data_IF_544262758829
#
_entry.id   IF_544262758829
#
_cell.length_a   1.000
_cell.length_b   1.000
_cell.length_c   1.000
_cell.angle_alpha   90.00
_cell.angle_beta   90.00
_cell.angle_gamma   90.00
#
_symmetry.space_group_name_H-M   'P 1'
#
loop_
_entity.id
_entity.type
_entity.pdbx_description
1 polymer ?
#
# COMPACT_ATOMS: atom_id res chain seq x y z
N UNK A 1 -16.69 0.55 7.36
CA UNK A 1 -15.10 1.02 7.38
C UNK A 1 -14.84 0.05 8.30
N UNK A 2 -13.15 -0.01 8.31
CA UNK A 2 -12.17 -0.91 9.19
C UNK A 2 -12.97 -0.53 10.44
N UNK A 3 -12.55 0.75 10.96
CA UNK A 3 -12.67 1.60 12.15
C UNK A 3 -13.90 1.29 12.83
N UNK A 4 -15.28 1.49 11.93
CA UNK A 4 -16.45 1.09 12.41
C UNK A 4 -16.51 0.38 13.19
N UNK A 5 -15.98 -0.87 12.28
CA UNK A 5 -16.43 -2.44 12.71
C UNK A 5 -15.89 -2.73 14.25
N UNK A 6 -14.40 -2.30 13.82
CA UNK A 6 -13.22 -2.59 15.21
C UNK A 6 -14.38 -1.88 16.18
N UNK A 7 -14.35 -0.39 16.27
CA UNK A 7 -14.88 -0.17 17.52
C UNK A 7 -16.20 -0.17 18.07
N UNK A 8 -16.98 -0.80 17.02
CA UNK A 8 -18.78 -1.43 17.70
C UNK A 8 -18.08 -2.89 18.31
N UNK A 9 -16.88 -3.52 18.10
CA UNK A 9 -16.42 -4.88 18.59
C UNK A 9 -16.22 -4.50 20.00
N UNK A 10 -15.47 -3.12 19.86
CA UNK A 10 -14.55 -2.85 21.39
C UNK A 10 -13.22 -3.15 21.14
N UNK A 11 -13.02 -3.18 19.85
CA UNK A 11 -11.46 -3.69 19.08
C UNK A 11 -11.00 -2.53 18.85
N UNK A 12 -9.62 -1.97 19.53
CA UNK A 12 -8.75 -0.94 18.91
C UNK A 12 -8.51 -1.21 17.66
N UNK A 13 -8.65 0.11 16.95
CA UNK A 13 -8.93 0.48 15.77
C UNK A 13 -7.79 -0.09 14.82
N UNK A 14 -6.97 0.82 15.62
CA UNK A 14 -5.22 0.64 15.12
C UNK A 14 -4.67 -0.44 15.00
N UNK A 15 -5.33 -1.75 15.85
CA UNK A 15 -4.44 -3.25 14.80
C UNK A 15 -5.00 -3.78 13.81
N UNK A 16 -6.70 -3.97 13.48
CA UNK A 16 -6.64 -4.02 11.73
C UNK A 16 -6.17 -2.73 11.13
N UNK A 17 -6.54 -1.55 11.08
CA UNK A 17 -6.36 -0.30 10.57
C UNK A 17 -4.57 -0.68 9.94
N UNK A 18 -4.17 -1.02 11.24
CA UNK A 18 -2.32 -0.35 10.67
C UNK A 18 -1.95 -1.77 9.64
N UNK A 19 -2.28 -2.76 9.67
CA UNK A 19 -2.23 -3.95 8.71
C UNK A 19 -2.50 -3.77 8.09
N UNK A 20 -3.88 -3.17 8.13
CA UNK A 20 -4.69 -3.40 6.62
C UNK A 20 -3.68 -2.47 5.59
N UNK A 21 -3.30 -1.24 6.02
CA UNK A 21 -2.57 0.05 5.45
C UNK A 21 -1.50 -0.63 4.67
N UNK A 22 -0.45 -1.29 5.65
CA UNK A 22 0.72 -2.06 5.31
C UNK A 22 0.71 -2.61 4.33
N UNK A 23 -0.18 -4.04 4.23
CA UNK A 23 -0.86 -4.66 3.34
C UNK A 23 -0.78 -4.56 2.19
N UNK A 24 -1.70 -3.48 1.97
CA UNK A 24 -2.43 -2.57 0.77
C UNK A 24 -0.70 -2.45 -0.40
N UNK A 25 0.06 -1.66 0.65
CA UNK A 25 1.71 -1.04 -0.03
C UNK A 25 2.68 -2.26 -0.39
N UNK A 26 2.30 -3.79 0.65
CA UNK A 26 3.12 -4.99 -0.11
C UNK A 26 2.51 -5.46 -1.26
N UNK A 27 0.99 -5.45 -1.25
CA UNK A 27 0.26 -5.83 -1.79
C UNK A 27 0.80 -5.81 -3.25
N UNK A 28 1.14 -4.42 -4.05
CA UNK A 28 1.94 -4.17 -5.07
C UNK A 28 3.28 -4.82 -5.12
N UNK A 29 3.79 -5.58 -4.83
CA UNK A 29 5.37 -5.85 -4.63
C UNK A 29 5.06 -7.95 -5.37
N UNK A 30 3.73 -8.05 -4.96
CA UNK A 30 2.80 -9.51 -5.50
C UNK A 30 1.81 -8.77 -6.31
N UNK A 31 1.35 -8.01 -6.83
CA UNK A 31 0.30 -7.67 -8.21
C UNK A 31 0.56 -7.81 -9.17
N UNK A 32 0.50 -8.57 -10.14
CA UNK A 32 0.39 -8.90 -11.61
C UNK A 32 0.57 -7.92 -12.28
N UNK A 33 -0.45 -6.53 -11.91
CA UNK A 33 -0.18 -5.09 -13.06
C UNK A 33 0.75 -4.25 -12.35
N UNK A 34 1.08 -4.15 -11.27
CA UNK A 34 1.89 -3.33 -10.69
C UNK A 34 3.17 -2.95 -11.57
N UNK A 35 3.47 -1.38 -11.53
CA UNK A 35 4.33 -1.40 -12.56
C UNK A 35 5.83 -1.77 -11.72
N UNK A 36 6.09 -2.10 -10.49
CA UNK A 36 7.37 -2.50 -10.19
C UNK A 36 7.45 -4.27 -10.11
N UNK A 37 6.70 -5.05 -9.90
CA UNK A 37 6.37 -6.31 -10.48
C UNK A 37 6.81 -6.43 -12.09
N UNK A 38 6.25 -5.66 -12.96
CA UNK A 38 6.52 -5.76 -14.25
C UNK A 38 7.83 -5.54 -13.99
N UNK A 39 8.31 -4.61 -14.19
CA UNK A 39 9.86 -4.26 -14.16
C UNK A 39 10.71 -4.89 -13.93
N UNK A 40 10.37 -5.67 -12.45
CA UNK A 40 11.38 -6.59 -11.82
C UNK A 40 11.44 -7.88 -12.52
N UNK A 41 9.95 -8.57 -13.18
CA UNK A 41 10.26 -9.53 -13.95
C UNK A 41 10.72 -9.78 -15.28
N UNK A 42 10.98 -8.13 -15.94
CA UNK A 42 11.61 -8.23 -17.14
C UNK A 42 12.97 -8.35 -16.78
N UNK A 43 13.36 -7.70 -15.94
CA UNK A 43 14.82 -7.61 -15.33
C UNK A 43 15.76 -9.42 -14.94
N UNK A 44 14.18 -10.01 -14.59
CA UNK A 44 15.16 -11.28 -14.04
C UNK A 44 14.57 -12.31 -15.34
N UNK A 45 14.10 -12.51 -15.69
CA UNK A 45 13.48 -13.15 -17.30
C UNK A 45 15.19 -13.80 -18.13
N UNK A 46 15.88 -12.76 -18.62
CA UNK A 46 17.59 -13.34 -18.94
C UNK A 46 17.92 -13.53 -18.24
N UNK A 47 17.68 -13.66 -16.76
CA UNK A 47 18.49 -14.26 -15.36
C UNK A 47 17.98 -16.05 -14.89
N UNK A 48 16.69 -16.48 -15.98
CA UNK A 48 15.89 -17.93 -16.14
C UNK A 48 14.33 -17.59 -15.12
N UNK A 49 14.30 -16.62 -14.78
CA UNK A 49 13.23 -16.60 -13.63
C UNK A 49 12.19 -16.53 -14.60
N UNK A 50 11.26 -17.05 -14.30
CA UNK A 50 9.73 -16.48 -15.71
C UNK A 50 9.06 -15.58 -14.65
N UNK A 51 8.03 -14.83 -15.17
CA UNK A 51 7.08 -13.54 -14.63
C UNK A 51 5.97 -14.94 -13.60
N UNK A 52 5.85 -15.83 -14.78
CA UNK A 52 4.85 -16.62 -13.41
C UNK A 52 5.63 -17.59 -12.20
N UNK A 53 6.89 -17.58 -12.17
CA UNK A 53 7.51 -17.97 -10.88
C UNK A 53 7.51 -16.64 -9.97
N UNK A 54 7.91 -15.62 -10.48
CA UNK A 54 8.39 -14.34 -9.51
C UNK A 54 6.97 -14.67 -8.64
N UNK A 55 5.65 -14.31 -9.65
CA UNK A 55 3.92 -14.32 -9.35
C UNK A 55 3.98 -15.59 -8.14
N UNK A 56 4.17 -16.81 -8.27
CA UNK A 56 4.31 -18.00 -8.14
C UNK A 56 4.79 -17.91 -6.22
N UNK A 57 6.01 -17.23 -6.16
CA UNK A 57 6.76 -16.61 -4.83
C UNK A 57 6.07 -15.79 -4.38
N UNK A 58 6.26 -14.75 -4.72
CA UNK A 58 5.49 -13.25 -4.28
C UNK A 58 3.94 -13.21 -3.90
N UNK A 59 3.08 -13.92 -4.53
CA UNK A 59 2.01 -13.82 -3.70
C UNK A 59 1.82 -14.76 -2.46
N UNK A 60 2.11 -15.67 -2.65
CA UNK A 60 1.79 -16.46 -1.42
C UNK A 60 3.08 -16.36 -0.37
N UNK A 61 3.66 -16.07 -0.43
CA UNK A 61 4.94 -15.08 0.64
C UNK A 61 4.27 -13.89 1.50
N UNK A 62 3.60 -13.00 0.22
CA UNK A 62 2.68 -11.77 0.77
C UNK A 62 1.26 -12.08 1.71
N UNK A 63 1.06 -12.83 1.34
CA UNK A 63 -0.11 -13.51 1.82
C UNK A 63 0.00 -14.25 3.71
N UNK A 64 1.04 -14.69 3.35
CA UNK A 64 0.99 -15.49 4.83
C UNK A 64 1.90 -14.50 5.46
N UNK A 65 3.01 -13.55 5.60
CA UNK A 65 3.75 -12.42 6.19
C UNK A 65 2.52 -11.56 6.84
N UNK A 66 1.39 -11.06 5.55
CA UNK A 66 0.38 -10.23 6.37
C UNK A 66 -0.29 -10.81 7.25
N UNK A 67 -0.95 -12.37 6.95
CA UNK A 67 -1.89 -12.50 7.69
C UNK A 67 -0.98 -13.03 9.06
N UNK A 68 0.16 -13.79 9.17
CA UNK A 68 1.00 -13.80 10.76
C UNK A 68 1.36 -12.43 11.19
N UNK A 69 1.39 -11.15 10.37
CA UNK A 69 1.38 -10.08 10.87
C UNK A 69 -0.10 -9.58 11.64
N UNK A 70 -1.15 -9.93 10.83
CA UNK A 70 -2.25 -9.30 11.46
C UNK A 70 -2.73 -10.15 12.60
N UNK A 71 -2.15 -11.74 12.86
CA UNK A 71 -2.18 -12.07 14.34
C UNK A 71 -1.53 -11.47 15.34
N UNK A 72 -0.17 -11.15 14.88
CA UNK A 72 0.59 -10.20 15.91
C UNK A 72 0.40 -8.82 16.36
N UNK A 73 -0.71 -8.08 15.01
CA UNK A 73 -1.59 -6.70 15.59
C UNK A 73 -2.16 -6.73 16.75
N UNK A 74 -2.73 -8.15 16.74
CA UNK A 74 -4.31 -8.29 17.87
C UNK A 74 -3.56 -8.19 19.07
N UNK A 75 -2.15 -8.38 19.69
CA UNK A 75 -1.54 -8.51 20.87
C UNK A 75 -0.81 -6.57 20.56
N UNK A 76 -0.88 -5.81 19.63
CA UNK A 76 -0.73 -4.50 20.19
C UNK A 76 -1.35 -3.16 20.57
N UNK A 77 -0.60 -2.94 21.38
CA UNK A 77 -1.88 -1.75 22.37
C UNK A 77 -2.38 -2.16 23.30
N UNK A 78 -3.19 -1.45 24.22
CA UNK A 78 -3.99 -1.45 24.83
C UNK A 78 -4.99 -2.04 24.61
N UNK A 79 -6.06 -3.01 24.87
CA UNK A 79 -7.53 -2.76 25.02
C UNK A 79 -8.47 -1.17 25.14
N UNK A 80 -8.90 -1.11 23.70
CA UNK A 80 -9.62 0.43 23.54
C UNK A 80 -10.09 0.76 24.56
N UNK A 81 -10.78 0.26 25.44
CA UNK A 81 -11.63 0.71 26.79
C UNK A 81 -10.43 1.11 27.96
N UNK A 82 -9.34 0.53 27.79
CA UNK A 82 -8.26 0.91 28.66
C UNK A 82 -7.30 1.92 28.08
N UNK A 83 -7.77 2.78 26.90
CA UNK A 83 -6.52 3.48 25.75
C UNK A 83 -7.40 5.29 26.97
N UNK A 84 -6.46 5.75 27.18
CA UNK A 84 -6.93 7.44 28.18
C UNK A 84 -7.30 8.24 26.86
N UNK A 85 -6.62 8.08 25.81
CA UNK A 85 -7.22 8.98 24.64
C UNK A 85 -8.33 8.26 24.05
N UNK A 86 -8.69 7.22 23.86
CA UNK A 86 -10.11 7.21 23.47
C UNK A 86 -11.35 7.28 24.80
N UNK A 87 -11.12 7.12 26.03
CA UNK A 87 -11.87 7.63 26.88
C UNK A 87 -11.86 8.80 26.71
N UNK A 88 -10.94 9.89 26.83
CA UNK A 88 -11.07 11.16 26.87
C UNK A 88 -11.89 11.76 25.59
N UNK A 89 -12.21 11.25 24.41
CA UNK A 89 -12.48 11.94 22.82
C UNK A 89 -14.15 10.96 23.67
N UNK A 90 -14.19 10.23 23.90
CA UNK A 90 -15.63 9.46 24.25
C UNK A 90 -16.39 10.21 25.49
N UNK A 91 -15.27 10.59 26.34
CA UNK A 91 -16.33 11.55 27.10
C UNK A 91 -16.58 13.04 26.73
N UNK A 92 -15.66 13.08 25.34
CA UNK A 92 -16.01 14.97 24.60
C UNK A 92 -17.20 14.52 23.50
N UNK A 93 -17.60 13.18 23.21
CA UNK A 93 -18.72 13.04 22.39
C UNK A 93 -17.99 12.85 21.19
N UNK A 94 -16.69 12.99 20.73
CA UNK A 94 -16.29 13.17 19.28
C UNK A 94 -15.77 11.79 19.00
N UNK A 95 -16.47 10.73 19.68
CA UNK A 95 -16.47 9.48 19.14
C UNK A 95 -18.02 8.62 18.63
N UNK A 96 -18.12 8.40 17.30
CA UNK A 96 -19.24 8.40 16.90
C UNK A 96 -19.47 6.93 17.13
N UNK A 97 -20.70 6.05 17.54
CA UNK A 97 -21.11 4.96 17.58
C UNK A 97 -22.07 4.80 16.98
N UNK A 98 -22.29 3.70 15.67
CA UNK A 98 -23.50 3.52 14.91
C UNK A 98 -24.53 3.00 15.75
N UNK A 99 -24.03 2.26 16.77
CA UNK A 99 -25.32 1.47 17.59
C UNK A 99 -25.62 0.53 16.77
N UNK A 100 -26.97 -0.23 17.33
CA UNK A 100 -27.45 -1.40 16.84
C UNK A 100 -27.80 -1.42 15.68
N UNK A 101 -27.77 -0.79 14.71
CA UNK A 101 -28.68 0.10 13.53
C UNK A 101 -28.51 -1.05 12.70
N UNK A 102 -29.95 -1.56 12.62
CA UNK A 102 -29.84 -2.92 11.24
C UNK A 102 -30.12 -2.46 10.10
N UNK A 103 -28.84 -2.78 9.15
CA UNK A 103 -27.80 -2.31 7.87
C UNK A 103 -29.65 -2.59 7.12
N UNK A 104 -29.86 -1.78 6.97
CA UNK A 104 -31.08 -1.44 5.57
C UNK A 104 -30.79 -0.73 4.51
N UNK A 105 -30.54 -1.78 3.61
CA UNK A 105 -29.88 -1.93 1.89
C UNK A 105 -30.81 -0.80 1.46
N UNK A 106 -30.10 0.29 1.03
CA UNK A 106 -30.39 1.43 0.38
C UNK A 106 -30.94 1.14 -0.86
N UNK A 107 -32.06 2.11 -1.50
CA UNK A 107 -32.58 1.37 -3.26
C UNK A 107 -31.02 1.87 -4.03
N UNK A 108 -30.69 0.98 -5.02
CA UNK A 108 -29.61 0.90 -6.38
C UNK A 108 -28.31 0.52 -5.42
N UNK A 109 -28.47 0.36 -3.97
CA UNK A 109 -26.45 -0.32 -3.50
C UNK A 109 -25.94 -1.50 -4.29
N UNK A 110 -26.90 -2.21 -5.20
CA UNK A 110 -26.32 -3.48 -5.56
C UNK A 110 -25.83 -3.10 -6.83
N UNK A 111 -26.78 -1.72 -7.55
CA UNK A 111 -26.23 -0.89 -9.12
C UNK A 111 -25.37 -0.53 -8.61
N UNK A 112 -24.51 0.35 -7.59
CA UNK A 112 -23.79 0.87 -7.72
C UNK A 112 -22.95 -0.27 -7.46
N UNK A 113 -22.73 -1.17 -6.46
CA UNK A 113 -21.72 -1.93 -6.95
C UNK A 113 -21.59 -2.56 -7.93
N UNK A 114 -22.48 -3.05 -8.99
CA UNK A 114 -21.91 -3.47 -10.47
C UNK A 114 -21.19 -2.79 -11.15
N UNK A 115 -22.08 -1.26 -11.26
CA UNK A 115 -21.31 -0.26 -12.01
C UNK A 115 -19.45 -0.36 -11.44
N UNK A 116 -18.86 -0.35 -10.12
CA UNK A 116 -18.15 0.01 -9.84
C UNK A 116 -17.12 -1.18 -10.13
N UNK A 117 -17.41 -2.71 -10.17
CA UNK A 117 -17.13 -3.72 -10.63
C UNK A 117 -16.86 -4.09 -11.83
N UNK A 118 -17.69 -3.50 -13.11
CA UNK A 118 -17.57 -3.20 -14.25
C UNK A 118 -16.35 -1.88 -14.47
N UNK A 119 -16.49 -1.34 -13.49
CA UNK A 119 -15.17 -0.07 -13.74
C UNK A 119 -13.82 -0.71 -13.43
N UNK A 120 -13.62 -1.70 -12.42
CA UNK A 120 -12.90 -2.29 -11.84
C UNK A 120 -12.23 -3.31 -13.24
N UNK A 121 -13.21 -4.16 -14.19
CA UNK A 121 -12.80 -4.92 -15.17
C UNK A 121 -12.28 -4.07 -15.99
N UNK A 122 -12.95 -3.40 -16.75
CA UNK A 122 -12.78 -2.03 -18.00
C UNK A 122 -11.17 -1.66 -17.74
N UNK A 123 -11.21 -1.36 -16.07
CA UNK A 123 -9.63 -0.82 -15.86
C UNK A 123 -8.23 -1.67 -15.80
N UNK A 124 -8.61 -3.20 -15.59
CA UNK A 124 -7.66 -4.39 -15.65
C UNK A 124 -7.63 -4.40 -17.67
N UNK A 125 -8.75 -4.46 -18.07
CA UNK A 125 -8.62 -4.76 -19.46
C UNK A 125 -7.88 -4.13 -20.00
N UNK A 126 -8.29 -2.54 -20.24
CA UNK A 126 -6.87 -1.61 -20.23
C UNK A 126 -6.15 -1.48 -20.24
N UNK A 127 -5.68 -1.51 -18.51
CA UNK A 127 -4.09 -1.51 -17.96
C UNK A 127 -3.74 -2.67 -18.81
N UNK A 128 -4.19 -4.17 -18.96
CA UNK A 128 -3.63 -4.79 -19.79
C UNK A 128 -3.04 -4.48 -20.90
N UNK A 129 -4.41 -4.69 -21.48
CA UNK A 129 -4.24 -4.32 -23.11
C UNK A 129 -3.45 -3.20 -23.41
N UNK A 130 -2.61 -2.15 -22.70
CA UNK A 130 -1.45 -1.20 -22.82
C UNK A 130 -0.53 -1.68 -22.49
N UNK A 131 -0.07 -2.96 -21.69
CA UNK A 131 0.89 -3.36 -21.08
C UNK A 131 2.03 -3.85 -22.29
N UNK A 132 3.38 -3.42 -22.46
CA UNK A 132 4.39 -4.04 -23.03
C UNK A 132 4.61 -5.46 -22.99
N UNK A 133 3.91 -6.42 -22.03
CA UNK A 133 4.20 -7.76 -21.96
C UNK A 133 2.55 -8.41 -22.77
N UNK A 134 1.77 -7.87 -23.28
CA UNK A 134 0.31 -8.04 -23.77
C UNK A 134 0.73 -7.33 -25.40
N UNK A 135 0.85 -6.26 -25.25
CA UNK A 135 0.87 -5.69 -26.60
C UNK A 135 -0.11 -5.06 -27.46
N UNK A 136 -1.28 -5.50 -26.95
CA UNK A 136 -2.40 -5.11 -27.80
C UNK A 136 -2.54 -3.77 -28.36
N UNK A 137 -2.52 -2.79 -27.41
CA UNK A 137 -2.36 -1.44 -27.77
C UNK A 137 -0.89 -0.62 -27.67
N UNK A 138 0.20 -0.27 -28.95
CA UNK A 138 1.53 -0.20 -29.09
C UNK A 138 1.36 1.35 -28.62
N UNK A 139 0.75 2.13 -28.80
CA UNK A 139 0.99 3.44 -29.01
C UNK A 139 -0.57 4.49 -28.11
N UNK A 140 -1.18 3.79 -26.89
CA UNK A 140 -2.09 3.98 -26.07
C UNK A 140 -2.33 6.05 -26.08
N UNK A 141 -3.18 6.02 -26.54
CA UNK A 141 -3.58 7.71 -26.47
C UNK A 141 -3.58 8.04 -24.92
N UNK A 142 -4.09 7.16 -24.26
CA UNK A 142 -4.00 7.43 -22.82
C UNK A 142 -2.90 6.49 -21.76
N UNK A 143 -2.26 7.24 -21.01
CA UNK A 143 -1.40 6.51 -20.06
C UNK A 143 -2.22 6.14 -19.21
N UNK A 144 -1.62 4.34 -18.78
CA UNK A 144 -2.03 3.98 -17.92
C UNK A 144 -2.97 4.73 -16.47
N UNK A 145 -2.20 5.64 -16.00
CA UNK A 145 -2.56 6.48 -14.96
C UNK A 145 -3.68 7.82 -14.81
N UNK A 146 -3.81 7.91 -16.34
CA UNK A 146 -4.89 8.91 -16.59
C UNK A 146 -6.23 8.30 -16.97
N UNK A 147 -6.05 6.84 -17.07
CA UNK A 147 -6.88 5.82 -18.03
C UNK A 147 -7.48 5.69 -16.61
N UNK A 148 -6.93 4.94 -15.70
CA UNK A 148 -7.36 4.68 -14.16
C UNK A 148 -8.43 6.02 -13.92
N UNK A 149 -8.23 6.98 -13.72
CA UNK A 149 -8.81 8.47 -13.54
C UNK A 149 -10.10 8.40 -14.35
N UNK A 150 -9.88 8.29 -15.62
CA UNK A 150 -10.88 8.52 -16.53
C UNK A 150 -12.39 7.83 -16.60
N UNK A 151 -11.64 6.05 -16.20
CA UNK A 151 -12.66 5.25 -15.76
C UNK A 151 -13.31 4.67 -14.56
N UNK A 152 -12.70 5.75 -13.38
CA UNK A 152 -12.82 5.65 -11.92
C UNK A 152 -14.12 7.19 -12.32
N UNK A 153 -13.54 8.12 -12.62
CA UNK A 153 -14.65 9.24 -12.68
C UNK A 153 -15.88 9.21 -13.88
N UNK A 154 -15.49 8.31 -14.83
CA UNK A 154 -16.87 7.66 -15.32
C UNK A 154 -18.08 6.66 -14.93
N UNK A 155 -17.30 5.68 -14.04
CA UNK A 155 -18.14 5.20 -13.26
C UNK A 155 -18.98 5.74 -12.50
N UNK A 156 -17.86 6.66 -11.40
CA UNK A 156 -18.56 7.51 -10.59
C UNK A 156 -19.54 8.77 -10.87
N UNK A 157 -19.50 9.28 -12.39
CA UNK A 157 -20.43 9.79 -12.99
C UNK A 157 -22.02 9.17 -13.04
N UNK A 158 -21.68 7.66 -13.66
CA UNK A 158 -22.60 6.53 -13.76
C UNK A 158 -23.39 6.35 -12.73
N UNK A 159 -22.48 5.97 -11.77
CA UNK A 159 -22.86 5.80 -10.25
C UNK A 159 -23.80 7.04 -9.90
N UNK A 160 -23.57 8.22 -9.53
CA UNK A 160 -24.16 8.98 -9.23
C UNK A 160 -25.46 9.28 -9.92
N UNK A 161 -25.70 9.55 -11.57
CA UNK A 161 -26.55 9.41 -11.98
C UNK A 161 -27.97 8.25 -12.06
N UNK A 162 -27.39 7.13 -12.00
CA UNK A 162 -28.31 6.23 -12.20
C UNK A 162 -28.95 5.35 -10.77
N UNK A 163 -27.84 5.86 -10.02
CA UNK A 163 -28.05 5.61 -8.53
C UNK A 163 -28.85 6.76 -7.89
N UNK A 164 -29.30 7.94 -8.20
CA UNK A 164 -29.96 9.27 -7.87
C UNK A 164 -28.88 9.83 -6.68
N UNK A 165 -27.75 9.33 -6.22
CA UNK A 165 -26.92 9.88 -5.27
C UNK A 165 -27.04 11.47 -5.39
N UNK A 166 -27.15 12.02 -3.84
CA UNK A 166 -26.90 13.37 -3.55
C UNK A 166 -25.85 13.73 -3.61
N UNK A 167 -25.28 14.38 -4.64
CA UNK A 167 -24.03 14.62 -4.60
C UNK A 167 -23.26 15.85 -3.48
N UNK A 168 -24.09 16.49 -2.65
CA UNK A 168 -23.67 17.25 -2.28
C UNK A 168 -23.47 16.48 -0.93
N UNK A 169 -24.47 15.09 -0.80
CA UNK A 169 -23.36 14.52 0.58
C UNK A 169 -22.25 14.01 0.54
N UNK A 170 -22.04 13.62 -0.81
CA UNK A 170 -20.54 13.26 -0.75
C UNK A 170 -19.86 13.74 -0.37
N UNK A 171 -19.44 15.33 -0.71
CA UNK A 171 -18.72 16.31 0.11
C UNK A 171 -18.63 16.56 1.88
N UNK A 172 -19.48 15.70 2.40
CA UNK A 172 -20.05 16.05 3.74
C UNK A 172 -19.76 14.63 4.15
N UNK A 173 -19.38 13.37 3.24
CA UNK A 173 -19.12 12.14 3.63
C UNK A 173 -17.74 11.86 4.46
N UNK A 174 -17.25 11.46 5.42
CA UNK A 174 -16.62 11.06 6.26
C UNK A 174 -14.85 10.55 5.45
N UNK A 175 -15.31 9.37 4.25
CA UNK A 175 -14.46 9.24 3.81
C UNK A 175 -13.58 10.44 2.22
N UNK A 176 -14.76 11.15 2.15
CA UNK A 176 -14.71 12.32 1.35
C UNK A 176 -13.19 13.63 2.34
N UNK A 177 -13.69 13.75 3.26
CA UNK A 177 -13.51 14.87 4.41
C UNK A 177 -11.80 14.54 4.21
N UNK A 178 -12.25 13.38 4.77
CA UNK A 178 -10.41 12.86 5.42
C UNK A 178 -10.05 12.38 3.93
N UNK A 179 -10.30 12.16 3.00
CA UNK A 179 -9.55 11.94 1.53
C UNK A 179 -8.44 13.23 0.88
N UNK A 180 -9.72 14.44 1.32
CA UNK A 180 -8.98 15.35 1.03
C UNK A 180 -8.68 16.47 1.64
N UNK A 181 -8.54 16.04 3.13
CA UNK A 181 -7.34 16.58 4.30
C UNK A 181 -6.00 15.66 3.77
N UNK A 182 -6.14 14.55 3.44
CA UNK A 182 -4.95 13.80 3.08
C UNK A 182 -4.42 14.02 1.77
N UNK A 183 -5.63 14.79 1.21
CA UNK A 183 -4.59 15.08 -0.21
C UNK A 183 -4.16 16.16 -0.05
N UNK A 184 -4.30 17.59 0.86
CA UNK A 184 -3.43 18.41 1.13
C UNK A 184 -2.45 18.53 1.98
N UNK A 185 -2.15 17.40 2.63
CA UNK A 185 -0.91 16.86 3.51
C UNK A 185 0.25 16.08 2.56
N UNK A 186 -0.44 15.60 1.69
CA UNK A 186 0.25 14.79 0.62
C UNK A 186 1.01 15.51 -0.64
N UNK A 187 0.16 16.51 -0.95
CA UNK A 187 0.48 17.71 -2.12
C UNK A 187 1.58 18.69 -1.41
N UNK A 188 1.56 18.66 0.10
CA UNK A 188 3.43 19.48 1.00
C UNK A 188 3.90 18.59 1.09
N UNK A 189 3.43 17.14 2.22
CA UNK A 189 4.85 16.51 2.73
C UNK A 189 5.39 15.58 1.98
N UNK A 190 4.53 15.21 0.62
CA UNK A 190 5.06 14.12 -0.42
C UNK A 190 6.32 14.66 -1.59
N UNK A 191 5.56 15.90 -1.71
CA UNK A 191 6.19 16.68 -2.84
C UNK A 191 7.57 17.16 -2.14
N UNK A 192 7.58 17.96 -0.91
CA UNK A 192 8.97 18.13 -0.69
C UNK A 192 9.81 17.05 -0.36
N UNK A 193 9.27 15.47 0.20
CA UNK A 193 9.96 14.71 0.18
C UNK A 193 10.87 14.19 -1.23
N UNK A 194 9.93 14.11 -2.31
CA UNK A 194 10.07 13.89 -3.60
C UNK A 194 11.25 14.52 -4.19
N UNK A 195 11.06 15.71 -3.72
CA UNK A 195 12.01 16.98 -4.28
C UNK A 195 13.33 17.08 -3.80
N UNK A 196 13.64 16.65 -2.30
CA UNK A 196 14.61 16.31 -1.90
C UNK A 196 15.44 15.11 -2.64
N UNK A 197 14.64 13.96 -2.57
CA UNK A 197 15.17 12.53 -2.81
C UNK A 197 15.37 12.92 -4.66
N UNK A 198 14.59 13.18 -5.10
CA UNK A 198 15.30 13.44 -6.86
C UNK A 198 16.38 14.24 -6.51
N UNK A 199 16.52 15.65 -5.90
CA UNK A 199 18.09 16.26 -5.72
C UNK A 199 19.35 15.32 -5.60
N UNK A 200 19.04 14.13 -4.65
CA UNK A 200 20.21 13.57 -4.57
C UNK A 200 19.75 12.15 -4.76
N UNK A 201 19.31 11.52 -5.57
CA UNK A 201 19.05 10.38 -5.78
C UNK A 201 20.47 9.67 -6.47
N UNK A 202 21.22 10.47 -7.10
CA UNK A 202 22.68 9.64 -7.60
C UNK A 202 23.36 9.24 -6.29
N UNK A 203 23.71 10.60 -4.96
CA UNK A 203 23.84 10.45 -4.11
C UNK A 203 23.52 9.03 -3.51
N UNK A 204 22.14 8.68 -3.56
CA UNK A 204 21.44 7.38 -2.69
C UNK A 204 21.89 6.08 -3.60
N UNK A 205 21.81 6.56 -4.53
CA UNK A 205 22.07 5.19 -5.67
C UNK A 205 23.77 4.95 -5.49
N UNK A 206 24.86 5.79 -5.05
CA UNK A 206 26.11 5.48 -5.46
C UNK A 206 25.87 4.53 -3.83
N UNK A 207 25.97 5.52 -2.68
CA UNK A 207 25.91 4.79 -1.54
C UNK A 207 24.96 3.19 -1.40
N UNK A 208 23.96 3.42 -1.76
CA UNK A 208 23.27 2.05 -2.12
C UNK A 208 24.21 1.28 -2.80
N UNK A 209 24.72 1.11 -3.54
CA UNK A 209 25.78 0.42 -4.78
C UNK A 209 27.07 0.23 -4.05
N UNK A 210 27.92 0.92 -3.05
CA UNK A 210 28.36 0.72 -2.90
C UNK A 210 28.43 -0.90 -1.25
N UNK A 211 27.56 0.04 -0.40
CA UNK A 211 26.63 -1.27 0.57
C UNK A 211 26.85 -2.22 -0.44
N UNK A 212 26.02 -2.46 -1.12
CA UNK A 212 25.63 -3.74 -2.16
C UNK A 212 27.14 -4.57 -2.52
N UNK A 213 27.66 -3.37 -3.07
CA UNK A 213 29.11 -3.83 -3.61
C UNK A 213 29.78 -4.60 -2.51
N UNK A 214 29.63 -4.28 -1.03
CA UNK A 214 30.53 -4.81 0.18
C UNK A 214 29.84 -5.69 0.83
N UNK A 215 28.37 -5.39 0.78
CA UNK A 215 27.68 -6.64 1.66
C UNK A 215 26.32 -6.68 1.06
N UNK A 216 26.77 -7.82 0.10
CA UNK A 216 25.50 -8.12 -1.16
C UNK A 216 24.67 -8.68 -0.10
N UNK A 217 24.42 -9.16 1.05
CA UNK A 217 23.15 -10.04 2.13
C UNK A 217 22.37 -8.92 2.82
N UNK A 218 22.80 -7.61 2.27
CA UNK A 218 22.03 -6.05 3.42
C UNK A 218 21.10 -5.65 2.16
N UNK A 219 21.07 -6.25 1.07
CA UNK A 219 20.05 -6.23 0.14
C UNK A 219 18.67 -5.67 0.82
N UNK A 220 18.02 -6.29 1.31
CA UNK A 220 16.55 -6.10 1.56
C UNK A 220 17.12 -4.51 2.41
N UNK A 221 17.76 -4.51 3.11
CA UNK A 221 17.82 -3.68 4.54
C UNK A 221 18.19 -2.55 3.25
N UNK A 222 18.78 -2.02 2.51
CA UNK A 222 19.20 -1.28 1.47
C UNK A 222 18.16 -0.51 0.54
N UNK A 223 17.41 -1.38 0.07
CA UNK A 223 16.09 -1.64 -0.41
C UNK A 223 14.49 -0.63 0.77
N UNK A 224 15.06 -1.14 1.77
CA UNK A 224 13.85 -0.68 3.01
C UNK A 224 14.36 0.71 2.86
N UNK A 225 15.45 0.92 3.36
CA UNK A 225 16.13 2.61 3.39
C UNK A 225 15.54 3.47 2.38
N UNK A 226 16.44 2.86 1.12
CA UNK A 226 16.08 3.36 -0.29
C UNK A 226 14.36 3.69 -0.48
N UNK A 227 13.51 2.59 -0.10
CA UNK A 227 12.53 2.71 -0.81
C UNK A 227 11.70 3.96 0.44
N UNK A 228 12.29 4.10 1.52
CA UNK A 228 11.50 5.19 2.28
C UNK A 228 12.08 6.23 1.78
N UNK A 229 12.84 6.42 1.01
CA UNK A 229 13.36 7.42 0.60
C UNK A 229 12.52 8.02 -0.75
N UNK A 230 13.08 6.83 -1.82
CA UNK A 230 12.77 7.24 -3.31
C UNK A 230 10.90 7.05 -3.46
N UNK A 231 9.78 7.10 -1.82
CA UNK A 231 8.81 7.27 -1.83
C UNK A 231 8.05 6.31 -3.17
N UNK A 232 8.49 5.20 -3.60
CA UNK A 232 7.97 4.25 -4.89
C UNK A 232 8.58 3.17 -5.00
N UNK A 233 7.45 2.00 -5.07
CA UNK A 233 7.91 0.81 -5.24
C UNK A 233 8.94 0.73 -6.31
N UNK A 234 8.58 1.24 -7.40
CA UNK A 234 8.50 0.52 -8.56
C UNK A 234 9.72 1.73 -8.91
N UNK A 235 10.01 2.89 -8.84
CA UNK A 235 11.57 4.03 -8.49
C UNK A 235 12.30 2.74 -7.97
N UNK A 236 12.41 2.49 -6.34
CA UNK A 236 12.73 1.72 -5.46
C UNK A 236 13.74 0.45 -6.45
N UNK A 237 12.65 -0.18 -7.55
CA UNK A 237 13.25 -1.20 -8.07
C UNK A 237 13.66 -0.78 -9.08
N UNK A 238 13.40 0.67 -10.15
CA UNK A 238 14.35 0.44 -11.28
C UNK A 238 15.67 1.30 -10.56
N UNK A 239 15.47 1.71 -9.80
CA UNK A 239 16.92 2.21 -9.52
C UNK A 239 18.17 1.16 -8.79
N UNK A 240 17.61 0.42 -7.88
CA UNK A 240 18.31 -0.28 -7.43
C UNK A 240 18.52 -2.05 -7.76
N UNK A 241 17.38 -2.42 -8.50
CA UNK A 241 17.73 -4.48 -8.48
C UNK A 241 18.81 -4.85 -9.39
N UNK A 242 18.60 -3.84 -10.65
CA UNK A 242 19.40 -3.68 -11.87
C UNK A 242 21.12 -3.86 -11.39
N UNK A 243 21.62 -2.83 -10.58
CA UNK A 243 22.61 -2.38 -9.75
C UNK A 243 23.20 -4.11 -8.96
N UNK A 244 21.86 -4.10 -8.26
CA UNK A 244 21.83 -5.42 -7.55
C UNK A 244 22.46 -6.46 -8.02
N UNK A 245 21.41 -6.92 -8.57
CA UNK A 245 22.07 -8.15 -9.90
C UNK A 245 23.14 -8.02 -10.70
N UNK A 246 23.75 -6.89 -11.15
CA UNK A 246 24.82 -6.82 -11.81
C UNK A 246 26.11 -6.97 -10.80
N UNK A 247 26.15 -6.56 -9.47
CA UNK A 247 26.62 -6.72 -8.26
C UNK A 247 26.72 -8.21 -8.43
N UNK A 248 25.90 -9.44 -8.90
CA UNK A 248 25.96 -10.80 -8.55
C UNK A 248 25.50 -10.96 -7.10
N UNK A 249 24.43 -9.97 -7.13
CA UNK A 249 23.27 -10.87 -5.85
C UNK A 249 22.19 -12.14 -7.36
N UNK A 250 22.48 -12.95 -6.17
CA UNK A 250 21.47 -13.88 -6.67
C UNK A 250 19.67 -13.77 -7.03
N UNK A 251 18.94 -14.17 -8.63
CA UNK A 251 17.53 -13.78 -8.13
C UNK A 251 17.38 -14.73 -7.42
N UNK A 252 17.27 -15.36 -6.67
CA UNK A 252 16.52 -15.93 -5.39
C UNK A 252 17.02 -14.66 -4.30
N UNK A 253 17.85 -14.25 -3.78
CA UNK A 253 17.78 -12.87 -2.90
C UNK A 253 17.25 -11.52 -3.44
N UNK A 254 17.63 -11.52 -4.83
CA UNK A 254 16.31 -10.18 -5.07
C UNK A 254 15.38 -10.32 -5.41
N UNK A 255 14.35 -11.66 -4.76
CA UNK A 255 13.27 -12.23 -5.07
C UNK A 255 12.58 -11.94 -3.61
N UNK A 256 13.58 -12.70 -3.27
CA UNK A 256 13.16 -12.47 -1.21
C UNK A 256 13.10 -11.10 -0.99
N UNK A 257 14.20 -10.12 -1.51
CA UNK A 257 14.00 -9.07 -0.61
C UNK A 257 13.24 -7.80 -0.85
N UNK A 258 12.44 -8.32 -2.27
CA UNK A 258 11.40 -7.48 -3.07
C UNK A 258 10.52 -6.98 -2.25
N UNK A 259 9.59 -7.85 -1.42
CA UNK A 259 9.12 -6.63 -0.66
C UNK A 259 9.63 -5.94 0.27
N UNK A 260 10.74 -5.59 0.63
CA UNK A 260 11.51 -4.80 1.40
C UNK A 260 11.32 -2.63 0.43
N UNK A 261 10.97 -3.47 -1.07
CA UNK A 261 10.62 -1.88 -1.85
C UNK A 261 9.11 -0.80 -1.03
N UNK A 262 8.18 -1.98 -0.13
CA UNK A 262 6.86 -1.23 0.47
C UNK A 262 7.60 -0.30 1.39
N UNK A 263 8.66 -0.31 2.29
CA UNK A 263 8.91 0.47 3.02
C UNK A 263 8.58 2.11 3.29
N UNK A 264 7.55 2.26 2.45
CA UNK A 264 6.39 3.71 2.33
C UNK A 264 6.43 3.65 3.38
N UNK A 265 5.64 3.47 4.44
CA UNK A 265 4.85 3.52 5.77
C UNK A 265 6.16 4.30 7.00
N UNK A 266 6.87 3.90 6.74
CA UNK A 266 8.34 4.39 7.55
C UNK A 266 8.53 6.01 8.36
N UNK A 267 7.84 6.68 7.01
CA UNK A 267 7.47 8.44 7.24
C UNK A 267 6.25 8.19 7.03
N UNK A 268 5.42 8.35 7.97
CA UNK A 268 4.11 8.98 8.07
C UNK A 268 3.77 9.97 7.50
N UNK A 269 4.20 9.97 6.48
CA UNK A 269 3.79 11.02 5.25
C UNK A 269 2.86 9.99 4.03
N UNK A 270 3.10 9.35 3.69
CA UNK A 270 1.99 8.59 2.58
C UNK A 270 0.56 8.68 2.85
N UNK A 271 -0.19 8.97 1.57
CA UNK A 271 -1.61 9.08 1.68
C UNK A 271 -2.63 7.87 2.30
N UNK A 272 -2.21 6.80 2.41
CA UNK A 272 -3.10 5.69 3.23
C UNK A 272 -2.92 5.80 4.43
N UNK A 273 -1.46 6.36 4.80
CA UNK A 273 -1.32 6.11 6.38
C UNK A 273 -1.90 7.67 6.60
N UNK A 274 -1.94 8.84 6.24
CA UNK A 274 -2.42 9.51 6.55
C UNK A 274 -4.28 10.07 6.71
N UNK A 275 -4.76 8.66 5.62
CA UNK A 275 -6.08 8.90 5.63
C UNK A 275 -6.62 7.86 6.47
N UNK A 276 -5.87 6.91 7.06
CA UNK A 276 -6.52 5.76 7.82
C UNK A 276 -6.16 6.44 9.58
N UNK A 277 -5.05 7.45 9.67
CA UNK A 277 -5.07 8.11 10.59
C UNK A 277 -6.49 9.41 11.10
N UNK A 278 -6.44 9.83 9.89
CA UNK A 278 -7.56 10.75 10.10
C UNK A 278 -9.31 9.90 9.90
N UNK A 279 -9.46 8.58 9.66
CA UNK A 279 -10.34 7.68 9.23
C UNK A 279 -11.10 6.60 11.02
N UNK A 280 -10.05 7.28 11.84
CA UNK A 280 -9.75 6.75 13.23
C UNK A 280 -10.18 7.99 14.21
N UNK A 281 -11.37 8.25 14.29
CA UNK A 281 -12.30 8.90 14.99
C UNK A 281 -11.82 8.94 16.85
N UNK A 282 -11.40 7.78 17.01
CA UNK A 282 -11.15 6.87 18.75
C UNK A 282 -9.63 7.32 18.94
N UNK A 283 -8.90 8.06 17.87
CA UNK A 283 -7.15 8.75 17.92
C UNK A 283 -6.43 7.17 18.36
N UNK A 284 -6.72 5.69 18.36
CA UNK A 284 -6.12 4.50 18.22
C UNK A 284 -4.49 4.85 17.57
N UNK A 285 -5.30 4.95 16.38
CA UNK A 285 -4.79 5.49 14.69
C UNK A 285 -4.04 6.76 15.39
N UNK A 286 -2.40 7.24 15.36
CA UNK A 286 -1.92 8.67 15.51
C UNK A 286 -0.79 8.96 15.29
N UNK A 287 -0.02 9.84 14.59
CA UNK A 287 1.27 9.99 14.91
C UNK A 287 1.41 10.81 16.17
N UNK A 288 2.20 10.09 16.85
CA UNK A 288 2.56 10.41 18.50
C UNK A 288 3.70 11.14 18.26
N UNK A 289 4.88 11.96 19.50
CA UNK A 289 5.42 12.96 19.83
C UNK A 289 6.56 12.82 18.86
N UNK A 290 7.40 11.87 17.99
CA UNK A 290 8.08 11.75 17.01
C UNK A 290 7.78 11.09 15.39
N UNK A 291 8.52 10.90 14.55
CA UNK A 291 8.15 10.91 13.38
C UNK A 291 8.12 9.66 13.08
N UNK A 292 8.39 8.15 13.95
CA UNK A 292 8.80 7.29 13.54
C UNK A 292 7.38 6.79 14.62
N UNK A 293 6.87 7.37 15.45
CA UNK A 293 6.20 6.73 16.64
C UNK A 293 4.85 7.04 15.64
N UNK A 294 4.46 6.07 15.13
CA UNK A 294 2.93 5.95 14.62
C UNK A 294 2.78 4.00 14.48
N UNK A 295 1.49 3.99 14.17
CA UNK A 295 0.69 2.46 14.76
C UNK A 295 1.21 2.01 13.62
N UNK A 296 2.03 2.55 12.64
CA UNK A 296 2.51 1.41 10.91
C UNK A 296 3.41 0.78 11.15
N UNK A 297 4.36 1.50 11.96
CA UNK A 297 5.77 1.11 12.00
C UNK A 297 6.34 -0.26 12.15
N UNK A 298 6.12 -0.99 13.45
CA UNK A 298 5.67 -1.97 14.03
C UNK A 298 5.27 -2.73 12.97
N UNK A 299 4.12 -3.04 12.78
CA UNK A 299 3.05 -3.78 11.68
C UNK A 299 4.25 -3.65 10.03
N UNK A 300 4.45 -2.93 9.86
CA UNK A 300 5.07 -2.69 8.69
C UNK A 300 6.40 -3.52 8.43
N UNK A 301 7.36 -3.46 9.67
CA UNK A 301 8.69 -3.88 9.84
C UNK A 301 8.47 -5.22 9.96
N UNK A 302 7.45 -5.80 10.45
CA UNK A 302 7.23 -7.11 11.07
C UNK A 302 6.84 -7.76 9.68
N UNK A 303 5.86 -7.03 8.82
CA UNK A 303 4.86 -7.88 7.41
C UNK A 303 6.59 -7.92 6.86
N UNK A 304 7.25 -7.15 6.55
CA UNK A 304 8.36 -6.88 5.56
C UNK A 304 9.44 -8.07 5.51
N UNK A 305 9.68 -8.39 7.01
CA UNK A 305 11.05 -9.31 7.63
C UNK A 305 10.47 -10.35 7.46
N UNK A 306 9.02 -10.94 7.76
CA UNK A 306 8.67 -12.28 7.65
C UNK A 306 8.21 -12.12 5.97
N UNK A 307 8.37 -11.38 4.74
CA UNK A 307 8.09 -11.55 3.19
C UNK A 307 9.33 -11.80 2.95
N UNK A 308 10.34 -11.35 3.62
CA UNK A 308 11.61 -11.23 3.22
C UNK A 308 12.07 -12.92 3.66
N UNK A 309 11.88 -13.29 4.83
CA UNK A 309 11.94 -14.66 5.37
C UNK A 309 11.71 -15.52 4.11
N UNK A 310 9.89 -15.67 4.56
CA UNK A 310 9.37 -16.44 3.27
C UNK A 310 9.75 -16.25 1.99
N UNK A 311 10.44 -15.34 1.63
CA UNK A 311 10.47 -15.13 0.13
C UNK A 311 12.27 -15.64 -0.21
N UNK A 312 12.84 -16.34 1.37
CA UNK A 312 13.85 -17.29 0.81
C UNK A 312 13.66 -18.25 0.78
N UNK A 313 12.42 -18.92 1.83
CA UNK A 313 11.86 -20.32 2.04
C UNK A 313 10.94 -20.49 0.65
N UNK A 314 10.12 -19.77 0.20
CA UNK A 314 9.67 -19.71 -0.52
C UNK A 314 10.82 -20.42 -2.15
N UNK A 315 11.53 -19.20 -2.68
CA UNK A 315 12.48 -18.87 -3.38
C UNK A 315 13.18 -20.10 -3.88
N UNK A 316 13.64 -20.75 -2.38
CA UNK A 316 14.55 -21.64 -2.82
C UNK A 316 13.90 -22.78 -2.91
N UNK A 317 12.77 -23.03 -2.73
CA UNK A 317 11.85 -24.73 -2.81
C UNK A 317 11.44 -24.14 -4.61
N UNK A 318 11.63 -23.40 -5.05
CA UNK A 318 10.99 -23.18 -6.40
C UNK A 318 11.79 -22.78 -7.64
N UNK A 319 13.35 -21.93 -7.12
CA UNK A 319 14.41 -21.93 -8.05
C UNK A 319 15.65 -22.75 -7.62
#
# INVERSE_FOLDING_TARGET
>A
MITEVAKEQGIRPSRPLSIAVVASQIAITASPISAAVVFFAGILEPLGVSYLTLLAICIPVTLLAVMLTAIVCNFLGCELKDDPVYQERLAKGEVRLRGSQVFELQPHAKRSVLLFLIGIVAVMFYATAISDTVGLIKNPVLPRNEAIVVFMLTIATLISITCKIDTGEVLNASTFKSGMSACVCVLGVAWLGDTFVKAHISDIQAVAGDLLHNYPWLLAVVLFFAATLLYSQAATTKALMPAALLLGVSPLTAIASFAAVSALFVLPTYPTLLAAVEMDDTGSTRIGKYVFNHAFLIPGVIAITLCVILGFIFGGIML
#
